data_IF_638235232643
#
_entry.id   IF_638235232643
#
_cell.length_a   1.000
_cell.length_b   1.000
_cell.length_c   1.000
_cell.angle_alpha   90.00
_cell.angle_beta   90.00
_cell.angle_gamma   90.00
#
_symmetry.space_group_name_H-M   'P 1'
#
loop_
_entity.id
_entity.type
_entity.pdbx_description
1 polymer ?
#
# COMPACT_ATOMS: atom_id res chain seq x y z
N UNK A 1 -0.43 16.98 5.98
CA UNK A 1 -1.23 15.37 5.69
C UNK A 1 0.00 15.25 4.17
N UNK A 2 0.18 13.64 4.69
CA UNK A 2 0.94 12.75 3.45
C UNK A 2 0.17 12.37 3.15
N UNK A 3 0.08 12.27 2.02
CA UNK A 3 -0.60 11.32 0.77
C UNK A 3 0.45 10.30 -0.18
N UNK A 4 0.02 9.25 -0.31
CA UNK A 4 0.47 8.13 -0.79
C UNK A 4 -0.19 7.68 -2.16
N UNK A 5 1.00 6.97 -3.10
CA UNK A 5 0.03 6.64 -4.26
C UNK A 5 0.71 5.20 -4.28
N UNK A 6 -0.21 4.39 -4.86
CA UNK A 6 -0.54 2.97 -4.59
C UNK A 6 -0.95 2.38 -5.64
N UNK A 7 0.36 1.19 -6.15
CA UNK A 7 -0.26 0.24 -7.08
C UNK A 7 -0.54 -0.96 -6.77
N UNK A 8 -1.69 -1.46 -7.35
CA UNK A 8 -2.20 -2.62 -7.13
C UNK A 8 -1.54 -3.68 -8.26
N UNK A 9 -1.30 -4.66 -8.19
CA UNK A 9 -1.60 -5.45 -8.81
C UNK A 9 -2.06 -7.07 -8.38
N UNK A 10 -2.54 -7.57 -9.76
CA UNK A 10 -3.10 -9.13 -9.09
C UNK A 10 -2.05 -9.68 -9.70
N UNK A 11 -1.43 -10.72 -8.81
CA UNK A 11 -0.56 -11.57 -8.81
C UNK A 11 -1.08 -13.01 -9.53
N UNK A 12 -0.55 -14.11 -10.39
CA UNK A 12 -0.77 -15.21 -11.13
C UNK A 12 -1.34 -15.83 -10.19
N UNK A 13 -1.15 -16.21 -8.75
CA UNK A 13 -2.10 -16.81 -8.12
C UNK A 13 -3.33 -16.52 -7.08
N UNK A 14 -3.68 -15.33 -7.63
CA UNK A 14 -4.80 -14.75 -7.38
C UNK A 14 -4.61 -13.51 -6.36
N UNK A 15 -3.92 -13.26 -5.61
CA UNK A 15 -3.74 -12.58 -4.68
C UNK A 15 -3.44 -10.60 -5.24
N UNK A 16 -4.14 -10.27 -4.75
CA UNK A 16 -3.92 -8.48 -4.76
C UNK A 16 -2.70 -8.35 -4.22
N UNK A 17 -1.68 -7.29 -4.68
CA UNK A 17 -0.33 -7.00 -4.46
C UNK A 17 -0.43 -5.63 -4.26
N UNK A 18 -0.05 -5.08 -2.85
CA UNK A 18 -0.12 -3.22 -3.60
C UNK A 18 1.23 -3.21 -3.42
N UNK A 19 1.76 -1.90 -3.90
CA UNK A 19 3.09 -1.50 -3.64
C UNK A 19 3.21 0.38 -3.27
N UNK A 20 3.76 0.76 -2.15
CA UNK A 20 3.37 2.45 -2.15
C UNK A 20 4.89 3.11 -2.81
N UNK A 21 4.69 3.63 -3.41
CA UNK A 21 5.47 4.53 -4.47
C UNK A 21 6.54 5.15 -3.74
N UNK A 22 5.88 5.70 -2.49
CA UNK A 22 6.88 6.94 -1.89
C UNK A 22 7.81 5.79 -1.31
N UNK A 23 7.60 4.81 -0.43
CA UNK A 23 8.01 4.29 0.28
C UNK A 23 8.88 2.90 -0.06
N UNK A 24 9.78 3.06 -0.54
CA UNK A 24 10.42 1.97 -1.08
C UNK A 24 11.13 0.68 -0.52
N UNK A 25 10.05 -0.36 -0.88
CA UNK A 25 9.90 -2.04 -0.18
C UNK A 25 8.60 -1.82 0.39
N UNK A 26 7.79 -0.90 0.71
CA UNK A 26 6.42 -0.69 1.74
C UNK A 26 5.68 -1.51 0.77
N UNK A 27 5.38 -2.70 0.44
CA UNK A 27 4.31 -3.63 -0.07
C UNK A 27 3.76 -4.70 0.83
N UNK A 28 2.36 -5.04 0.07
CA UNK A 28 1.57 -6.10 0.91
C UNK A 28 0.95 -6.85 -0.13
N UNK A 29 -0.04 -8.09 0.32
CA UNK A 29 -0.82 -8.85 -0.18
C UNK A 29 -2.22 -9.29 0.77
N UNK A 30 -3.22 -9.31 -0.27
CA UNK A 30 -4.63 -9.80 0.14
C UNK A 30 -4.81 -10.62 -0.73
N UNK A 31 -6.59 -11.08 -0.32
CA UNK A 31 -7.15 -11.98 -1.03
C UNK A 31 -8.15 -11.27 -2.20
N UNK A 32 -8.49 -10.15 -0.78
CA UNK A 32 -9.55 -9.22 -1.53
C UNK A 32 -9.00 -7.86 -1.46
N UNK A 33 -9.34 -6.90 -2.14
CA UNK A 33 -9.47 -5.29 -2.12
C UNK A 33 -9.82 -4.53 -0.57
N UNK A 34 -10.73 -5.23 0.00
CA UNK A 34 -10.90 -4.49 1.49
C UNK A 34 -10.01 -4.95 1.98
N UNK A 35 -9.27 -6.31 2.57
CA UNK A 35 -8.16 -6.56 3.12
C UNK A 35 -6.54 -6.00 2.78
N UNK A 36 -7.00 -5.92 1.40
CA UNK A 36 -5.41 -5.36 0.55
C UNK A 36 -5.46 -3.84 1.55
N UNK A 37 -6.41 -3.01 1.09
CA UNK A 37 -6.71 -1.53 2.08
C UNK A 37 -6.56 -1.74 3.03
N UNK A 38 -6.57 -2.41 4.08
CA UNK A 38 -6.53 -2.29 5.24
C UNK A 38 -5.02 -2.32 5.96
N UNK A 39 -4.27 -3.58 4.97
CA UNK A 39 -3.04 -3.82 5.44
C UNK A 39 -2.01 -3.02 4.78
N UNK A 40 -2.24 -2.19 3.44
CA UNK A 40 -1.63 -1.14 2.82
C UNK A 40 -1.49 -0.02 4.09
N UNK A 41 -2.54 0.25 4.73
CA UNK A 41 -2.76 1.53 5.53
C UNK A 41 -1.56 0.54 6.59
N UNK A 42 -1.91 -0.43 7.33
CA UNK A 42 -0.95 -0.80 8.38
C UNK A 42 0.41 -0.70 8.29
N UNK A 43 0.97 -1.38 6.80
CA UNK A 43 1.92 -1.58 6.36
C UNK A 43 2.74 -0.15 6.43
N UNK A 44 2.22 1.09 5.60
CA UNK A 44 2.51 2.22 5.67
C UNK A 44 2.67 2.76 7.52
N UNK A 45 1.62 2.90 8.08
CA UNK A 45 1.92 3.03 9.91
C UNK A 45 3.16 2.41 10.38
N UNK A 46 3.42 1.27 9.48
CA UNK A 46 5.07 0.63 10.80
C UNK A 46 5.80 1.31 9.79
N UNK A 47 6.04 1.04 8.63
CA UNK A 47 7.06 1.62 7.99
C UNK A 47 7.64 2.64 8.44
N UNK A 48 6.52 4.26 8.31
CA UNK A 48 6.48 5.28 8.91
C UNK A 48 7.36 4.86 10.59
N UNK A 49 6.86 4.29 11.63
CA UNK A 49 6.90 4.26 12.71
C UNK A 49 8.54 4.28 12.87
N UNK A 50 9.00 2.78 11.82
CA UNK A 50 10.38 2.41 11.74
C UNK A 50 11.27 3.61 11.21
N UNK A 51 10.81 4.44 10.77
CA UNK A 51 11.78 5.38 10.14
C UNK A 51 11.45 6.52 10.99
N UNK A 52 10.50 6.79 12.03
CA UNK A 52 10.61 7.35 12.95
C UNK A 52 10.12 8.85 12.29
N UNK A 53 9.18 8.95 11.43
CA UNK A 53 8.74 9.74 10.77
C UNK A 53 7.06 10.12 11.25
N UNK A 54 6.51 11.32 11.65
CA UNK A 54 5.59 11.72 12.12
C UNK A 54 4.51 12.05 10.37
N UNK A 55 3.59 11.33 10.39
CA UNK A 55 3.08 11.69 9.41
C UNK A 55 1.03 11.31 9.02
N UNK A 56 1.01 12.14 8.40
CA UNK A 56 -0.62 11.66 8.35
C UNK A 56 -1.10 10.99 7.25
N UNK A 57 -1.53 10.20 7.14
CA UNK A 57 -1.78 9.41 6.14
C UNK A 57 -2.69 9.49 5.38
N UNK A 58 -2.97 10.07 3.81
CA UNK A 58 -3.85 9.82 3.21
C UNK A 58 -3.78 9.04 1.66
N UNK A 59 -4.51 8.34 1.36
CA UNK A 59 -4.75 7.53 0.09
C UNK A 59 -5.19 8.60 -1.05
N UNK A 60 -4.09 9.26 -1.65
CA UNK A 60 -4.32 10.13 -3.17
C UNK A 60 -5.76 9.40 -3.89
N UNK A 61 -5.21 7.91 -4.14
CA UNK A 61 -5.76 7.00 -5.05
C UNK A 61 -4.91 5.40 -5.19
N UNK A 62 -6.14 4.71 -5.78
CA UNK A 62 -5.41 3.38 -6.01
C UNK A 62 -5.21 3.53 -7.47
N UNK A 63 -4.38 2.96 -7.97
CA UNK A 63 -4.09 2.76 -9.77
C UNK A 63 -3.60 1.00 -9.48
N UNK A 64 -5.13 0.87 -10.55
CA UNK A 64 -5.07 -0.87 -10.73
C UNK A 64 -4.06 -0.52 -11.93
N UNK A 65 -3.00 -1.81 -12.12
CA UNK A 65 -2.42 -1.78 -13.42
C UNK A 65 -2.69 -3.35 -13.94
N UNK A 66 -3.18 -3.39 -14.75
CA UNK A 66 -3.02 -4.46 -15.89
C UNK A 66 -2.09 -4.61 -16.91
N UNK A 67 -1.94 -5.92 -17.15
CA UNK A 67 -0.63 -6.21 -17.84
C UNK A 67 -1.07 -7.18 -18.63
#
# INVERSE_FOLDING_TARGET
MTNFNIIIEKGEDGYLISEVIELPGCHTQAKNMSELIMRTKEAILLYLEVEGREVNVNFLGIQKIEV
#
